data_IF_286099339897
#
_entry.id   IF_286099339897
#
_cell.length_a   1.000
_cell.length_b   1.000
_cell.length_c   1.000
_cell.angle_alpha   90.00
_cell.angle_beta   90.00
_cell.angle_gamma   90.00
#
_symmetry.space_group_name_H-M   'P 1'
#
loop_
_entity.id
_entity.type
_entity.pdbx_description
1 polymer ?
#
# COMPACT_ATOMS: atom_id res chain seq x y z
N UNK A 1 -10.43 10.11 -10.65
CA UNK A 1 -10.02 8.71 -10.16
C UNK A 1 -10.94 8.29 -9.60
N UNK A 2 -11.71 7.27 -9.03
CA UNK A 2 -12.34 6.66 -7.97
C UNK A 2 -11.63 6.42 -6.90
N UNK A 3 -12.30 6.94 -6.15
CA UNK A 3 -11.58 6.75 -4.79
C UNK A 3 -11.20 5.57 -4.57
N UNK A 4 -10.30 4.72 -4.24
CA UNK A 4 -10.20 3.13 -4.46
C UNK A 4 -9.57 3.11 -2.52
N UNK A 5 -9.63 3.83 -1.89
CA UNK A 5 -9.83 3.96 -0.38
C UNK A 5 -10.98 3.26 0.24
N UNK A 6 -10.44 2.12 0.86
CA UNK A 6 -11.68 0.74 1.15
C UNK A 6 -12.61 1.74 1.99
N UNK A 7 -14.38 1.86 1.57
CA UNK A 7 -15.11 2.76 2.54
C UNK A 7 -16.48 2.03 2.82
N UNK A 8 -16.79 1.97 4.08
CA UNK A 8 -18.29 1.60 4.43
C UNK A 8 -18.87 2.24 5.32
N UNK A 9 -20.33 2.13 4.53
CA UNK A 9 -21.74 2.55 5.41
C UNK A 9 -22.04 1.96 6.50
N UNK A 10 -22.47 2.39 6.86
CA UNK A 10 -23.44 2.31 8.24
C UNK A 10 -24.78 2.57 8.58
N UNK A 11 -25.81 2.16 8.17
CA UNK A 11 -26.89 2.96 8.01
C UNK A 11 -27.87 2.85 9.02
N UNK A 12 -29.09 2.94 8.80
CA UNK A 12 -30.32 3.31 9.93
C UNK A 12 -31.18 4.21 10.69
N UNK A 13 -32.68 4.58 11.21
CA UNK A 13 -33.07 5.42 11.55
C UNK A 13 -31.86 6.19 12.97
N UNK A 14 -32.45 7.12 13.17
CA UNK A 14 -32.02 7.94 14.52
C UNK A 14 -32.78 7.16 15.94
N UNK A 15 -31.25 7.09 16.68
CA UNK A 15 -31.59 6.12 18.02
C UNK A 15 -31.15 4.75 17.70
N UNK A 16 -30.85 4.04 16.40
CA UNK A 16 -30.39 2.45 15.81
C UNK A 16 -28.85 2.06 16.53
N UNK A 17 -28.77 2.94 17.33
CA UNK A 17 -26.89 2.27 17.62
C UNK A 17 -25.80 2.90 16.39
N UNK A 18 -26.12 3.34 15.58
CA UNK A 18 -25.05 3.62 14.37
C UNK A 18 -23.87 4.26 14.92
N UNK A 19 -24.06 5.70 15.34
CA UNK A 19 -22.57 6.03 16.25
C UNK A 19 -22.13 4.77 17.17
N UNK A 20 -23.00 4.65 18.10
CA UNK A 20 -21.96 3.24 18.96
C UNK A 20 -21.57 2.50 18.66
N UNK A 21 -22.25 1.75 17.12
CA UNK A 21 -21.49 0.69 16.19
C UNK A 21 -20.12 1.17 15.48
N UNK A 22 -20.08 2.96 14.70
CA UNK A 22 -18.84 2.81 14.17
C UNK A 22 -17.83 3.55 15.48
N UNK A 23 -17.85 3.81 16.68
CA UNK A 23 -16.95 3.87 17.41
C UNK A 23 -16.40 2.36 17.99
N UNK A 24 -17.11 1.52 18.39
CA UNK A 24 -16.31 -0.13 18.75
C UNK A 24 -15.91 -0.65 17.35
N UNK A 25 -16.03 -0.28 16.06
CA UNK A 25 -15.40 -0.42 15.18
C UNK A 25 -14.55 -0.19 14.52
N UNK A 26 -13.96 1.61 15.09
CA UNK A 26 -12.85 2.07 14.96
C UNK A 26 -11.81 1.52 16.03
N UNK A 27 -12.67 1.54 17.31
CA UNK A 27 -11.58 0.97 18.23
C UNK A 27 -11.15 -0.54 17.82
N UNK A 28 -11.63 -1.31 17.30
CA UNK A 28 -11.50 -2.96 16.80
C UNK A 28 -10.21 -2.65 15.68
N UNK A 29 -11.11 -1.60 14.64
CA UNK A 29 -9.60 -1.82 13.77
C UNK A 29 -8.51 -1.04 13.23
N UNK A 30 -8.63 0.03 14.25
CA UNK A 30 -7.16 0.84 14.86
C UNK A 30 -6.54 -0.04 16.14
N UNK A 31 -7.07 -0.84 16.68
CA UNK A 31 -6.18 -2.30 17.43
C UNK A 31 -5.37 -3.09 16.87
N UNK A 32 -6.04 -3.02 15.66
CA UNK A 32 -5.26 -4.21 14.92
C UNK A 32 -4.08 -3.13 13.71
N UNK A 33 -4.00 -2.12 14.11
CA UNK A 33 -2.74 -1.13 13.47
C UNK A 33 -3.87 -0.64 11.87
N UNK A 34 -4.92 -0.82 11.87
CA UNK A 34 -5.60 -0.11 10.93
C UNK A 34 -5.77 1.53 11.03
N UNK A 35 -5.20 2.97 10.47
CA UNK A 35 -5.66 3.97 10.11
C UNK A 35 -7.60 4.19 9.66
N UNK A 36 -8.14 4.57 10.83
CA UNK A 36 -9.39 4.39 10.05
C UNK A 36 -10.21 5.66 10.31
N UNK A 37 -10.61 6.29 9.09
CA UNK A 37 -11.04 7.59 9.02
C UNK A 37 -12.57 7.12 9.27
N UNK A 38 -13.45 8.38 9.72
CA UNK A 38 -15.33 8.21 9.72
C UNK A 38 -15.83 9.48 9.45
N UNK A 39 -16.15 9.53 8.22
CA UNK A 39 -17.21 10.39 7.26
C UNK A 39 -18.65 10.30 8.12
N UNK A 40 -19.14 11.60 8.58
CA UNK A 40 -20.57 11.70 9.19
C UNK A 40 -21.02 12.99 8.41
N UNK A 41 -22.21 11.92 7.55
CA UNK A 41 -23.46 13.01 6.70
C UNK A 41 -24.32 13.45 7.83
N UNK A 42 -24.46 15.01 7.99
CA UNK A 42 -25.69 15.04 8.87
C UNK A 42 -26.35 16.39 8.58
N UNK A 43 -27.61 16.04 8.03
CA UNK A 43 -28.52 17.20 6.96
C UNK A 43 -29.03 18.46 7.99
N UNK A 44 -28.52 18.50 9.19
CA UNK A 44 -28.86 19.17 10.40
C UNK A 44 -27.07 20.51 10.50
N UNK A 45 -26.38 20.31 9.88
CA UNK A 45 -25.29 20.95 9.95
C UNK A 45 -24.42 20.10 10.72
N UNK A 46 -22.83 20.83 10.82
CA UNK A 46 -22.27 20.23 12.14
C UNK A 46 -21.63 21.29 13.16
N UNK A 47 -22.32 20.68 14.15
CA UNK A 47 -22.80 21.65 15.50
C UNK A 47 -21.16 20.84 16.31
N UNK A 48 -20.15 21.70 16.06
CA UNK A 48 -19.10 21.21 17.62
C UNK A 48 -19.80 21.58 19.04
N UNK A 49 -20.17 20.14 19.59
CA UNK A 49 -20.28 20.26 20.58
C UNK A 49 -19.41 20.43 22.10
N UNK A 50 -19.07 21.72 22.54
CA UNK A 50 -18.31 22.12 23.06
C UNK A 50 -16.76 22.56 22.66
N UNK A 51 -16.67 22.89 21.91
CA UNK A 51 -15.35 23.13 21.06
C UNK A 51 -14.71 24.78 21.16
N UNK A 52 -13.55 25.14 20.67
CA UNK A 52 -12.94 26.14 20.51
C UNK A 52 -13.52 26.97 20.14
N UNK A 53 -14.06 28.02 20.83
CA UNK A 53 -14.31 29.10 20.31
C UNK A 53 -14.44 29.82 19.21
N UNK A 54 -13.00 30.31 19.23
CA UNK A 54 -12.26 31.22 18.71
C UNK A 54 -12.50 30.40 16.99
N UNK A 55 -11.89 29.13 17.07
CA UNK A 55 -12.09 28.70 15.74
C UNK A 55 -13.97 28.53 14.96
N UNK A 56 -14.42 28.30 15.61
CA UNK A 56 -16.51 28.14 15.50
C UNK A 56 -16.54 29.84 14.92
N UNK A 57 -15.95 31.31 15.76
CA UNK A 57 -15.87 32.02 15.73
C UNK A 57 -16.39 32.82 14.26
N UNK A 58 -14.23 32.42 14.02
CA UNK A 58 -13.60 32.35 12.49
C UNK A 58 -14.25 31.76 11.43
N UNK A 59 -15.11 30.05 11.80
CA UNK A 59 -15.93 29.84 10.69
C UNK A 59 -17.46 30.29 10.31
N UNK A 60 -18.44 30.77 11.25
CA UNK A 60 -18.94 31.90 11.25
C UNK A 60 -19.49 33.20 10.90
N UNK A 61 -18.00 33.60 10.72
CA UNK A 61 -17.47 34.73 10.30
C UNK A 61 -17.09 34.85 8.47
N UNK A 62 -17.38 33.46 8.23
CA UNK A 62 -17.30 33.06 7.06
C UNK A 62 -15.56 32.77 6.44
N UNK A 63 -14.53 32.42 6.96
CA UNK A 63 -13.27 31.81 7.01
C UNK A 63 -13.53 30.70 7.35
N UNK A 64 -12.93 29.86 6.18
CA UNK A 64 -12.11 28.31 6.23
C UNK A 64 -11.43 28.00 7.43
N UNK A 65 -11.39 27.03 8.06
CA UNK A 65 -10.76 26.87 9.61
C UNK A 65 -9.94 25.97 9.65
N UNK A 66 -8.75 25.69 9.73
CA UNK A 66 -7.53 24.83 10.20
C UNK A 66 -7.20 24.77 10.81
N UNK A 67 -7.13 23.87 12.13
CA UNK A 67 -6.95 24.05 13.75
C UNK A 67 -5.59 22.84 13.62
N UNK A 68 -4.14 23.46 13.77
CA UNK A 68 -3.43 22.18 14.13
C UNK A 68 -3.08 21.89 15.54
N UNK A 69 -2.87 21.22 15.91
CA UNK A 69 -2.63 20.46 17.44
C UNK A 69 -1.32 19.27 17.08
N UNK A 70 -0.49 18.87 18.31
CA UNK A 70 0.20 18.00 18.21
C UNK A 70 -0.28 16.49 17.72
N UNK A 71 -0.10 15.99 16.37
CA UNK A 71 -0.48 14.98 16.09
C UNK A 71 -1.70 14.78 15.39
N UNK A 72 -2.87 15.79 15.25
CA UNK A 72 -4.03 15.96 15.18
C UNK A 72 -4.42 17.39 14.25
N UNK A 73 -5.06 17.51 13.22
CA UNK A 73 -5.65 18.38 12.60
C UNK A 73 -7.06 18.80 12.22
N UNK A 74 -7.94 19.39 12.93
CA UNK A 74 -9.04 19.76 12.41
C UNK A 74 -9.34 21.00 11.41
N UNK A 75 -9.98 19.98 10.18
CA UNK A 75 -10.71 21.17 9.35
C UNK A 75 -12.24 20.94 8.79
N UNK A 76 -12.49 22.75 9.05
CA UNK A 76 -13.56 23.17 8.79
C UNK A 76 -13.80 24.38 8.04
N UNK A 77 -14.59 23.59 6.71
CA UNK A 77 -14.47 24.19 5.34
C UNK A 77 -15.88 24.38 5.11
N UNK A 78 -16.61 25.91 4.40
CA UNK A 78 -17.60 25.57 3.92
C UNK A 78 -17.58 25.11 2.52
N UNK A 79 -18.90 24.56 2.64
CA UNK A 79 -18.79 23.53 1.25
C UNK A 79 -19.01 24.31 -0.45
N UNK A 80 -17.83 23.87 -1.08
CA UNK A 80 -17.67 24.43 -2.28
C UNK A 80 -18.33 23.94 -3.53
N UNK A 81 -18.93 24.52 -4.49
CA UNK A 81 -19.04 23.20 -5.51
C UNK A 81 -18.33 22.22 -6.00
N UNK A 82 -19.11 21.00 -5.76
CA UNK A 82 -17.73 19.72 -5.83
C UNK A 82 -17.26 19.21 -4.37
N UNK A 83 -18.09 18.78 -3.35
CA UNK A 83 -17.68 18.12 -2.42
C UNK A 83 -18.32 16.61 -2.26
N UNK A 84 -18.60 15.95 -3.30
CA UNK A 84 -19.19 14.46 -3.40
C UNK A 84 -18.64 13.92 -2.54
N UNK A 85 -19.28 12.64 -1.81
CA UNK A 85 -18.63 11.76 -0.74
C UNK A 85 -17.29 10.94 -1.42
N UNK A 86 -16.88 11.05 -2.86
CA UNK A 86 -15.79 10.33 -3.13
C UNK A 86 -14.34 11.53 -3.33
N UNK A 87 -15.07 12.43 -2.53
CA UNK A 87 -14.09 13.27 -3.18
C UNK A 87 -13.30 13.11 -1.59
N UNK A 88 -14.37 13.18 -0.16
CA UNK A 88 -14.18 13.22 0.80
C UNK A 88 -13.32 12.41 0.98
N UNK A 89 -13.21 11.13 0.67
CA UNK A 89 -13.06 9.83 0.69
C UNK A 89 -11.83 10.06 0.09
N UNK A 90 -11.67 10.73 -1.43
CA UNK A 90 -10.36 10.71 -1.33
C UNK A 90 -9.25 11.27 -0.97
N UNK A 91 -9.53 12.24 -0.27
CA UNK A 91 -8.85 13.36 0.83
C UNK A 91 -8.66 12.43 1.88
N UNK A 92 -8.88 11.37 2.06
CA UNK A 92 -8.22 10.86 3.02
C UNK A 92 -7.57 9.39 2.84
N UNK A 93 -7.43 9.10 1.46
CA UNK A 93 -6.72 8.19 0.90
C UNK A 93 -4.79 8.18 1.05
N UNK A 94 -4.52 9.24 1.49
CA UNK A 94 -3.13 9.17 1.82
C UNK A 94 -2.88 9.14 3.01
N UNK A 95 -3.76 8.98 3.97
CA UNK A 95 -3.41 8.67 5.41
C UNK A 95 -4.69 7.23 5.85
N UNK A 96 -5.57 7.04 5.89
CA UNK A 96 -6.20 6.16 6.48
C UNK A 96 -6.47 4.56 5.54
N UNK A 97 -6.74 3.63 6.13
CA UNK A 97 -6.46 2.03 5.59
C UNK A 97 -8.39 2.19 5.13
N UNK A 98 -9.03 2.62 6.23
CA UNK A 98 -10.53 2.51 6.37
C UNK A 98 -11.30 3.66 6.45
N UNK A 99 -12.34 4.12 5.67
CA UNK A 99 -13.30 5.01 5.95
C UNK A 99 -14.47 3.86 6.65
N UNK A 100 -15.13 4.42 7.60
CA UNK A 100 -16.19 3.94 7.92
C UNK A 100 -17.66 5.53 7.66
N UNK A 101 -18.27 5.37 7.08
CA UNK A 101 -19.61 6.12 6.45
C UNK A 101 -20.59 6.31 7.64
N UNK A 102 -21.19 6.95 8.54
CA UNK A 102 -22.45 7.49 8.72
C UNK A 102 -23.27 8.04 8.37
N UNK A 103 -24.24 7.52 7.10
CA UNK A 103 -25.01 8.48 6.26
C UNK A 103 -24.80 7.97 5.07
N UNK A 104 -25.15 8.90 3.98
CA UNK A 104 -25.11 8.42 2.23
C UNK A 104 -26.37 7.97 1.35
N UNK A 105 -27.53 7.85 2.23
CA UNK A 105 -28.38 7.03 1.84
C UNK A 105 -28.52 6.55 0.11
N UNK A 106 -28.16 7.40 -0.77
CA UNK A 106 -28.24 7.45 -2.30
C UNK A 106 -26.73 7.04 -2.66
N UNK A 107 -25.96 6.54 -1.89
CA UNK A 107 -24.11 6.57 -2.30
C UNK A 107 -24.33 4.75 -2.59
N UNK A 108 -23.80 4.40 -3.47
CA UNK A 108 -22.86 2.79 -3.61
C UNK A 108 -21.62 2.41 -2.96
N UNK A 109 -21.79 1.69 -2.07
CA UNK A 109 -20.54 1.32 -1.22
C UNK A 109 -20.39 -0.46 -1.71
N UNK A 110 -18.90 -0.76 -1.72
CA UNK A 110 -18.73 -2.74 -1.54
C UNK A 110 -19.66 -3.09 -0.06
N UNK A 111 -19.67 -2.16 0.60
CA UNK A 111 -20.36 -2.83 2.19
C UNK A 111 -21.11 -2.01 2.36
N UNK A 112 -22.50 -2.27 2.69
CA UNK A 112 -23.59 -1.01 3.28
C UNK A 112 -24.28 -1.84 4.02
N UNK A 113 -24.58 -1.21 5.10
CA UNK A 113 -25.37 -2.33 6.68
C UNK A 113 -26.26 -1.00 6.69
N UNK A 114 -27.73 -2.06 6.94
CA UNK A 114 -28.63 -1.02 7.81
C UNK A 114 -28.67 -1.77 8.98
N UNK A 115 -28.92 -0.88 10.13
CA UNK A 115 -29.27 -1.16 11.71
C UNK A 115 -30.84 -0.72 11.57
N UNK A 116 -31.35 -1.79 12.15
CA UNK A 116 -33.23 -1.90 12.39
C UNK A 116 -32.71 -1.26 13.95
N UNK A 117 -33.76 -0.29 14.54
CA UNK A 117 -34.07 0.18 15.82
C UNK A 117 -35.28 -0.56 15.94
N UNK A 118 -36.43 -1.50 15.44
CA UNK A 118 -37.25 -2.13 15.85
C UNK A 118 -37.26 -3.56 14.71
N UNK A 119 -37.97 -4.41 15.55
CA UNK A 119 -38.07 -5.96 14.97
C UNK A 119 -39.04 -5.60 13.36
N UNK A 120 -38.34 -6.15 12.32
CA UNK A 120 -39.33 -5.78 10.89
C UNK A 120 -39.07 -4.81 10.27
N UNK A 121 -38.36 -3.80 11.00
CA UNK A 121 -38.11 -2.24 10.24
C UNK A 121 -37.16 -2.90 9.02
N UNK A 122 -37.79 -1.86 7.57
CA UNK A 122 -37.00 -1.70 6.63
C UNK A 122 -36.33 -0.69 6.30
N UNK A 123 -35.44 -1.13 5.54
CA UNK A 123 -34.42 -0.06 4.71
C UNK A 123 -36.06 0.97 4.04
N UNK A 124 -35.54 2.03 4.36
CA UNK A 124 -36.81 3.35 3.10
C UNK A 124 -36.57 2.86 1.86
N UNK A 125 -37.51 2.66 0.87
CA UNK A 125 -37.47 2.27 -0.64
C UNK A 125 -36.42 3.58 -1.40
N UNK A 126 -35.34 3.17 -1.95
CA UNK A 126 -34.33 3.10 -2.69
C UNK A 126 -32.98 3.05 -2.02
N UNK A 127 -32.95 2.74 -0.63
CA UNK A 127 -32.03 1.57 0.72
C UNK A 127 -31.49 0.56 -0.95
N UNK A 128 -31.23 1.15 -2.13
CA UNK A 128 -30.02 0.05 -2.94
C UNK A 128 -28.87 -0.34 -2.24
N UNK A 129 -28.31 -1.51 -2.71
CA UNK A 129 -26.73 -2.17 -2.08
C UNK A 129 -26.83 -2.54 -0.70
N UNK A 130 -27.68 -2.58 -0.34
CA UNK A 130 -27.50 -2.97 1.91
C UNK A 130 -27.25 -4.73 1.41
N UNK A 131 -26.10 -4.49 1.76
CA UNK A 131 -25.05 -6.29 2.37
C UNK A 131 -26.38 -6.95 3.48
N UNK A 132 -26.29 -6.33 4.36
CA UNK A 132 -26.93 -6.97 5.35
C UNK A 132 -28.05 -5.80 6.20
N UNK A 133 -29.05 -6.52 6.75
CA UNK A 133 -29.79 -5.80 7.85
C UNK A 133 -29.92 -6.55 9.08
N UNK A 134 -29.46 -5.39 10.26
CA UNK A 134 -28.99 -6.05 11.35
C UNK A 134 -29.72 -5.93 12.54
N UNK A 135 -30.38 -6.50 13.02
CA UNK A 135 -31.25 -6.69 14.52
C UNK A 135 -30.39 -5.80 15.91
N UNK A 136 -31.74 -4.94 16.86
CA UNK A 136 -30.76 -4.68 17.45
C UNK A 136 -30.17 -5.35 18.41
N UNK A 137 -30.31 -7.04 18.56
CA UNK A 137 -29.97 -7.69 19.76
C UNK A 137 -29.18 -8.95 19.07
N UNK A 138 -28.42 -8.46 17.91
CA UNK A 138 -27.21 -9.25 17.24
C UNK A 138 -26.10 -8.58 17.73
N UNK A 139 -25.13 -9.33 17.72
CA UNK A 139 -24.09 -8.75 18.15
C UNK A 139 -22.94 -8.11 16.54
N UNK A 140 -23.72 -6.53 16.78
CA UNK A 140 -23.58 -5.94 15.22
C UNK A 140 -22.10 -5.65 15.06
N UNK A 141 -21.05 -5.94 15.89
CA UNK A 141 -19.60 -5.11 16.31
C UNK A 141 -19.04 -6.38 14.90
N UNK A 142 -18.86 -7.46 15.63
CA UNK A 142 -18.34 -8.34 15.80
C UNK A 142 -19.15 -9.29 14.00
N UNK A 143 -20.14 -9.16 14.08
CA UNK A 143 -20.74 -9.69 12.46
C UNK A 143 -20.32 -8.58 11.07
N UNK A 144 -20.42 -7.40 11.83
CA UNK A 144 -19.70 -6.19 10.74
C UNK A 144 -18.50 -6.55 10.83
N UNK A 145 -17.34 -6.38 11.65
CA UNK A 145 -16.16 -6.63 11.43
C UNK A 145 -15.70 -7.97 10.96
N UNK A 146 -16.37 -8.87 11.19
CA UNK A 146 -15.59 -9.96 10.54
C UNK A 146 -16.24 -10.08 8.80
N UNK A 147 -16.97 -9.30 7.95
CA UNK A 147 -17.53 -8.89 6.95
C UNK A 147 -16.28 -7.54 6.49
N UNK A 148 -16.00 -6.84 7.38
CA UNK A 148 -15.09 -6.32 6.75
C UNK A 148 -13.32 -6.51 6.65
N UNK A 149 -13.25 -7.61 7.52
CA UNK A 149 -11.87 -7.92 7.54
C UNK A 149 -11.74 -9.12 6.29
N UNK A 150 -12.67 -9.57 5.59
CA UNK A 150 -12.97 -10.35 4.75
C UNK A 150 -13.13 -9.89 3.64
N UNK A 151 -13.53 -8.68 3.40
CA UNK A 151 -13.72 -7.73 2.39
C UNK A 151 -11.95 -7.00 1.73
N UNK A 152 -11.52 -6.02 3.06
CA UNK A 152 -10.15 -5.82 2.96
C UNK A 152 -8.94 -7.05 2.96
N UNK A 153 -9.46 -8.27 2.99
CA UNK A 153 -8.23 -9.45 2.94
C UNK A 153 -8.99 -9.58 1.27
N UNK A 154 -9.90 -9.91 1.02
CA UNK A 154 -10.28 -10.10 -0.42
C UNK A 154 -10.00 -8.95 -1.59
N UNK A 155 -9.53 -7.61 -1.20
CA UNK A 155 -8.91 -6.47 -2.03
C UNK A 155 -7.43 -6.54 -2.19
N UNK A 156 -6.70 -6.98 -0.79
CA UNK A 156 -4.99 -6.54 -1.22
C UNK A 156 -4.98 -7.92 -1.90
N UNK A 157 -5.41 -9.27 -1.91
CA UNK A 157 -5.62 -10.72 -2.60
C UNK A 157 -5.85 -9.59 -4.35
N UNK A 158 -6.38 -9.41 -4.55
CA UNK A 158 -6.82 -8.86 -5.82
C UNK A 158 -5.98 -7.91 -6.57
N UNK A 159 -5.04 -7.08 -5.95
CA UNK A 159 -4.34 -6.55 -6.46
C UNK A 159 -3.36 -6.93 -7.05
N UNK A 160 -2.88 -6.87 -8.16
CA UNK A 160 -2.18 -7.31 -9.36
C UNK A 160 -0.70 -6.76 -8.57
N UNK A 161 0.43 -7.74 -8.78
CA UNK A 161 1.78 -7.57 -8.42
C UNK A 161 2.58 -7.51 -10.08
N UNK A 162 3.22 -6.35 -10.11
CA UNK A 162 4.37 -5.93 -11.05
C UNK A 162 6.23 -6.42 -10.38
N UNK A 163 6.69 -6.53 -11.14
CA UNK A 163 8.30 -6.44 -11.43
C UNK A 163 8.83 -5.80 -11.68
N UNK A 164 9.40 -4.73 -10.91
CA UNK A 164 10.91 -3.91 -11.15
C UNK A 164 11.69 -4.12 -11.47
N UNK A 165 12.91 -3.95 -12.34
CA UNK A 165 14.20 -4.16 -12.26
C UNK A 165 15.16 -2.88 -12.37
N UNK A 166 15.34 -2.31 -11.82
CA UNK A 166 16.19 -1.09 -11.48
C UNK A 166 17.34 -1.21 -12.97
N UNK A 167 17.53 -0.57 -13.96
CA UNK A 167 18.35 -0.72 -14.83
C UNK A 167 19.29 0.63 -14.63
N UNK A 168 20.64 1.16 -14.61
CA UNK A 168 20.84 2.27 -14.50
C UNK A 168 21.36 2.78 -13.05
N UNK A 169 22.42 3.53 -12.69
CA UNK A 169 22.95 3.89 -11.20
C UNK A 169 24.65 4.02 -12.51
N UNK A 170 25.26 5.43 -11.72
CA UNK A 170 26.81 5.56 -11.70
C UNK A 170 27.45 4.72 -11.47
N UNK A 171 28.03 3.52 -11.83
CA UNK A 171 29.10 2.43 -12.14
C UNK A 171 30.22 3.12 -11.77
N UNK A 172 30.36 3.84 -11.19
CA UNK A 172 31.84 5.05 -11.22
C UNK A 172 33.02 4.06 -10.74
N UNK A 173 33.15 3.13 -10.33
CA UNK A 173 34.59 2.28 -10.02
C UNK A 173 34.23 1.01 -10.82
N UNK A 174 33.80 0.53 -11.61
CA UNK A 174 34.06 -0.70 -12.81
C UNK A 174 34.59 -0.45 -14.71
N UNK A 175 33.70 1.06 -14.60
CA UNK A 175 34.44 0.90 -16.08
C UNK A 175 33.19 0.27 -17.13
N UNK A 176 32.41 -0.72 -16.78
CA UNK A 176 31.23 -0.81 -17.85
C UNK A 176 30.12 -0.61 -16.93
N UNK A 177 28.53 -0.39 -17.21
CA UNK A 177 27.43 -0.32 -16.54
C UNK A 177 26.74 -2.09 -16.03
N UNK A 178 26.80 -2.24 -14.86
CA UNK A 178 26.64 -3.39 -13.62
C UNK A 178 25.41 -3.89 -14.81
N UNK A 179 24.07 -3.36 -14.99
CA UNK A 179 22.91 -4.09 -15.33
C UNK A 179 23.09 -4.85 -17.06
N UNK A 180 24.58 -4.73 -17.37
CA UNK A 180 24.65 -5.41 -18.28
C UNK A 180 25.99 -6.52 -18.76
N UNK A 181 26.55 -6.70 -17.51
CA UNK A 181 27.54 -7.70 -17.05
C UNK A 181 26.73 -9.53 -17.33
N UNK A 182 27.51 -10.26 -17.47
CA UNK A 182 27.24 -11.12 -17.90
C UNK A 182 27.69 -12.40 -16.87
N UNK A 183 27.21 -13.42 -16.44
CA UNK A 183 28.02 -14.80 -15.76
C UNK A 183 27.45 -16.00 -16.22
N UNK A 184 28.27 -16.63 -15.94
CA UNK A 184 27.78 -17.89 -16.93
C UNK A 184 26.85 -17.89 -18.91
N UNK A 185 27.53 -16.92 -19.06
CA UNK A 185 26.64 -16.14 -20.52
C UNK A 185 24.85 -16.53 -20.18
N UNK A 186 24.42 -15.50 -19.27
CA UNK A 186 23.36 -14.73 -18.78
C UNK A 186 23.32 -13.78 -18.58
N UNK A 187 22.84 -12.74 -18.93
CA UNK A 187 22.69 -11.32 -18.05
C UNK A 187 22.36 -11.25 -16.85
N UNK A 188 23.16 -10.32 -16.06
CA UNK A 188 22.63 -9.46 -14.41
C UNK A 188 21.35 -9.51 -14.49
N UNK A 189 20.93 -8.16 -14.80
CA UNK A 189 19.31 -7.88 -15.17
C UNK A 189 18.19 -9.00 -15.79
N UNK A 190 19.00 -10.04 -16.64
CA UNK A 190 17.88 -11.04 -17.32
C UNK A 190 17.83 -11.95 -16.04
N UNK A 191 18.76 -12.59 -15.25
CA UNK A 191 18.81 -13.56 -13.96
C UNK A 191 17.11 -12.85 -13.12
N UNK A 192 17.36 -11.53 -13.13
CA UNK A 192 16.62 -11.05 -11.73
C UNK A 192 14.88 -11.10 -12.60
N UNK A 193 15.12 -10.45 -14.05
CA UNK A 193 13.80 -10.68 -14.43
C UNK A 193 12.99 -11.59 -14.40
N UNK A 194 13.80 -12.90 -15.08
CA UNK A 194 13.69 -14.36 -14.89
C UNK A 194 12.84 -14.38 -13.62
N UNK A 195 13.54 -14.29 -12.52
CA UNK A 195 12.79 -14.54 -11.53
C UNK A 195 11.58 -13.96 -10.65
N UNK A 196 12.00 -12.74 -10.85
CA UNK A 196 10.60 -12.27 -10.86
C UNK A 196 8.97 -12.63 -11.64
N UNK A 197 9.70 -12.74 -12.73
CA UNK A 197 8.56 -12.78 -13.49
C UNK A 197 7.96 -14.60 -13.10
N UNK A 198 8.15 -15.21 -12.25
CA UNK A 198 7.78 -16.63 -12.14
C UNK A 198 6.67 -16.44 -10.98
N UNK A 199 6.64 -14.75 -10.12
CA UNK A 199 5.39 -14.55 -9.31
C UNK A 199 4.71 -13.45 -9.86
N UNK A 200 5.66 -12.75 -10.70
CA UNK A 200 4.73 -11.61 -10.98
C UNK A 200 3.51 -11.17 -12.04
N UNK A 201 2.70 -10.41 -12.82
CA UNK A 201 1.87 -10.58 -13.80
C UNK A 201 2.74 -10.21 -15.11
N UNK A 202 3.74 -8.37 -14.97
CA UNK A 202 4.57 -8.61 -15.45
C UNK A 202 5.45 -7.73 -15.06
N UNK A 203 6.99 -8.01 -15.95
CA UNK A 203 7.95 -7.45 -15.41
C UNK A 203 7.95 -6.19 -16.19
N UNK A 204 8.74 -5.05 -15.77
CA UNK A 204 9.44 -4.05 -16.66
C UNK A 204 10.69 -3.20 -15.88
N UNK A 205 11.34 -2.46 -16.75
CA UNK A 205 12.98 -2.38 -16.51
C UNK A 205 12.79 -0.91 -15.96
N UNK A 206 13.57 -0.35 -15.00
CA UNK A 206 13.32 0.90 -14.53
C UNK A 206 14.61 1.87 -14.55
N UNK A 207 14.32 2.84 -15.11
CA UNK A 207 15.33 3.69 -15.13
C UNK A 207 15.91 3.94 -16.25
N UNK A 208 17.11 4.83 -16.60
CA UNK A 208 17.72 5.61 -17.55
C UNK A 208 18.99 4.61 -18.30
N UNK A 209 18.90 3.42 -17.97
CA UNK A 209 20.30 2.78 -18.02
C UNK A 209 20.07 2.47 -19.72
N UNK A 210 21.02 1.30 -20.35
CA UNK A 210 21.20 0.70 -21.73
C UNK A 210 20.54 -0.21 -21.69
N UNK A 211 19.49 -0.45 -22.35
CA UNK A 211 18.46 -1.49 -22.29
C UNK A 211 19.49 -2.80 -22.90
N UNK A 212 19.22 -4.28 -22.17
CA UNK A 212 19.78 -5.32 -22.73
C UNK A 212 19.05 -5.73 -23.09
N UNK A 213 19.92 -6.38 -24.17
CA UNK A 213 19.25 -7.11 -25.99
C UNK A 213 17.92 -8.30 -25.39
N UNK A 214 18.87 -9.15 -24.68
CA UNK A 214 17.57 -10.48 -24.13
C UNK A 214 16.36 -9.99 -23.23
N UNK A 215 16.20 -8.20 -22.96
CA UNK A 215 15.20 -7.63 -22.36
C UNK A 215 14.75 -6.58 -23.06
N UNK A 216 15.07 -6.21 -24.14
CA UNK A 216 14.72 -5.45 -24.78
C UNK A 216 12.77 -5.74 -25.36
N UNK A 217 12.24 -6.81 -25.16
CA UNK A 217 10.61 -6.73 -25.57
C UNK A 217 9.84 -6.30 -24.28
N UNK A 218 10.91 -6.26 -22.90
CA UNK A 218 10.10 -5.62 -21.52
C UNK A 218 9.88 -4.23 -21.18
N UNK A 219 8.62 -3.93 -20.86
CA UNK A 219 8.29 -2.09 -20.92
C UNK A 219 9.92 -1.42 -20.05
N UNK A 220 10.09 -0.78 -20.64
CA UNK A 220 11.56 0.23 -19.92
C UNK A 220 10.25 1.84 -19.28
N UNK A 221 10.76 1.87 -18.21
CA UNK A 221 10.05 2.89 -17.63
C UNK A 221 11.30 4.26 -17.18
N UNK A 222 11.49 5.13 -18.07
CA UNK A 222 12.57 6.15 -17.65
C UNK A 222 12.16 6.59 -16.17
N UNK A 223 13.50 7.19 -15.76
CA UNK A 223 13.89 7.64 -14.02
C UNK A 223 12.38 9.32 -14.23
N UNK A 224 11.54 8.81 -13.28
CA UNK A 224 10.96 10.24 -12.55
C UNK A 224 12.15 11.69 -12.69
N UNK A 225 11.77 12.41 -13.21
CA UNK A 225 12.58 13.90 -13.27
C UNK A 225 12.36 14.58 -11.87
N UNK A 226 13.64 15.06 -11.80
CA UNK A 226 13.97 15.53 -10.37
C UNK A 226 13.89 14.47 -9.13
N UNK A 227 13.72 13.15 -9.33
CA UNK A 227 13.96 12.27 -8.34
C UNK A 227 15.38 11.71 -8.62
N UNK A 228 15.92 11.11 -7.59
CA UNK A 228 17.65 10.51 -7.97
C UNK A 228 17.51 8.97 -7.29
N UNK A 229 18.42 8.57 -7.62
CA UNK A 229 18.71 7.04 -7.29
C UNK A 229 17.19 6.13 -7.11
N UNK A 230 17.06 5.22 -6.78
CA UNK A 230 16.13 4.17 -6.89
C UNK A 230 14.82 4.24 -6.37
N UNK A 231 14.58 5.79 -5.87
CA UNK A 231 13.27 6.71 -6.11
C UNK A 231 12.96 6.89 -6.85
N UNK A 232 13.53 7.17 -8.23
CA UNK A 232 13.49 7.93 -9.35
C UNK A 232 12.71 6.74 -10.31
N UNK A 233 13.57 5.40 -10.13
CA UNK A 233 12.50 3.99 -11.05
C UNK A 233 11.61 3.54 -10.29
N UNK A 234 11.49 3.41 -8.66
CA UNK A 234 10.23 3.24 -8.14
C UNK A 234 9.03 4.38 -8.25
N UNK A 235 9.21 5.42 -8.30
CA UNK A 235 7.79 6.38 -8.63
C UNK A 235 7.62 6.14 -10.21
N UNK A 236 8.41 5.79 -10.94
CA UNK A 236 8.01 5.71 -12.72
C UNK A 236 7.45 4.58 -12.58
N UNK A 237 7.60 3.32 -11.57
CA UNK A 237 6.42 2.04 -12.18
C UNK A 237 5.15 2.04 -11.21
N UNK A 238 5.05 3.24 -9.99
CA UNK A 238 3.68 3.18 -9.44
C UNK A 238 3.31 4.82 -10.09
N UNK A 239 3.63 5.55 -10.65
CA UNK A 239 2.24 6.11 -11.87
C UNK A 239 2.42 5.74 -13.13
N UNK A 240 2.98 4.43 -13.25
CA UNK A 240 3.03 4.10 -14.91
C UNK A 240 1.89 3.04 -14.57
N UNK A 241 1.34 2.03 -13.06
CA UNK A 241 0.52 1.26 -13.14
C UNK A 241 0.20 1.56 -11.80
N UNK A 242 -0.87 2.92 -11.21
CA UNK A 242 -0.94 2.99 -10.20
C UNK A 242 -2.13 2.30 -9.44
N UNK A 243 -2.53 1.32 -10.31
CA UNK A 243 -3.24 -0.12 -9.48
C UNK A 243 -2.66 -1.13 -8.93
N UNK A 244 -1.58 -0.97 -9.02
CA UNK A 244 -0.55 -2.64 -8.92
C UNK A 244 0.13 -2.34 -7.61
N UNK A 245 0.64 -3.30 -7.22
CA UNK A 245 1.47 -3.36 -6.04
C UNK A 245 2.97 -4.13 -6.68
N UNK A 246 4.12 -3.29 -6.53
CA UNK A 246 5.53 -3.54 -7.11
C UNK A 246 6.32 -4.24 -6.15
N UNK A 247 7.27 -5.69 -6.90
CA UNK A 247 8.35 -5.80 -6.14
C UNK A 247 9.69 -5.12 -7.07
N UNK A 248 9.95 -4.93 -6.17
CA UNK A 248 11.18 -4.08 -6.93
C UNK A 248 13.04 -4.63 -6.72
N UNK A 249 13.66 -5.17 -7.54
CA UNK A 249 14.93 -5.42 -7.41
C UNK A 249 16.11 -4.37 -7.85
N UNK A 250 17.29 -4.88 -7.40
CA UNK A 250 18.30 -4.64 -7.85
C UNK A 250 18.69 -5.50 -9.03
N UNK A 251 19.54 -5.17 -10.32
CA UNK A 251 19.93 -5.73 -11.18
C UNK A 251 21.16 -6.29 -10.35
N UNK A 252 21.90 -6.42 -9.51
CA UNK A 252 23.17 -6.70 -8.63
C UNK A 252 22.32 -7.68 -7.65
N UNK A 253 21.26 -7.94 -7.54
CA UNK A 253 21.14 -9.17 -6.77
C UNK A 253 20.66 -10.50 -7.55
N UNK A 254 21.91 -10.95 -7.57
CA UNK A 254 21.90 -12.49 -8.64
C UNK A 254 21.63 -13.87 -8.03
N UNK A 255 21.45 -13.52 -6.42
CA UNK A 255 20.96 -14.74 -5.74
C UNK A 255 19.46 -14.65 -5.22
N UNK A 256 18.91 -13.58 -5.92
CA UNK A 256 17.34 -13.32 -5.72
C UNK A 256 16.48 -14.96 -6.00
N UNK A 257 15.57 -15.55 -5.25
CA UNK A 257 15.02 -16.46 -5.20
C UNK A 257 13.37 -16.66 -5.31
N UNK A 258 12.67 -17.48 -5.85
CA UNK A 258 11.41 -17.62 -5.56
C UNK A 258 10.96 -17.81 -4.33
N UNK A 259 12.10 -18.28 -2.89
CA UNK A 259 11.37 -18.46 -1.81
C UNK A 259 11.44 -16.89 -1.11
N UNK A 260 12.46 -15.95 -1.67
CA UNK A 260 12.46 -14.92 -1.01
C UNK A 260 11.33 -13.79 -1.85
N UNK A 261 11.14 -13.98 -2.43
CA UNK A 261 9.65 -13.31 -3.39
C UNK A 261 8.35 -13.67 -2.84
N UNK A 262 7.87 -15.56 -2.58
CA UNK A 262 7.02 -15.84 -1.82
C UNK A 262 6.54 -15.35 -0.17
N UNK A 263 8.27 -15.19 0.16
CA UNK A 263 7.97 -14.80 1.79
C UNK A 263 7.37 -13.03 1.30
N UNK A 264 8.04 -12.65 0.54
CA UNK A 264 7.45 -10.82 0.25
C UNK A 264 6.20 -10.67 0.42
N UNK A 265 5.65 -11.77 -0.64
CA UNK A 265 4.41 -11.71 -1.22
C UNK A 265 3.12 -12.15 -0.01
N UNK A 266 3.86 -12.81 1.32
CA UNK A 266 2.57 -13.62 1.95
C UNK A 266 2.71 -12.60 3.20
N UNK A 267 3.57 -11.66 2.98
CA UNK A 267 3.31 -10.50 4.26
C UNK A 267 2.42 -9.42 3.98
N UNK A 268 2.28 -9.44 3.01
CA UNK A 268 1.09 -8.92 2.39
C UNK A 268 -0.11 -8.42 3.12
N UNK A 269 -0.61 -7.33 3.51
CA UNK A 269 -1.89 -7.43 4.34
C UNK A 269 -2.74 -6.11 4.50
N UNK A 270 -3.95 -5.97 5.00
CA UNK A 270 -4.63 -4.81 5.28
C UNK A 270 -3.87 -3.73 6.18
N UNK A 271 -4.14 -2.67 5.97
CA UNK A 271 -2.92 -1.86 6.30
C UNK A 271 -1.50 -1.84 5.93
N UNK A 272 -0.80 -2.61 5.22
CA UNK A 272 0.43 -2.34 5.00
C UNK A 272 0.77 -1.63 3.28
N UNK A 273 1.51 -1.05 3.32
CA UNK A 273 1.41 -0.10 2.12
C UNK A 273 2.92 -0.48 1.58
N UNK A 274 4.28 -0.44 2.46
CA UNK A 274 5.26 -1.16 2.06
C UNK A 274 6.06 -2.20 2.90
N UNK A 275 6.63 -3.00 2.63
CA UNK A 275 7.56 -4.07 2.90
C UNK A 275 8.99 -3.87 3.01
N UNK A 276 9.90 -3.43 3.84
CA UNK A 276 11.40 -3.05 3.19
C UNK A 276 11.86 -4.23 4.49
N UNK A 277 12.55 -5.37 4.03
CA UNK A 277 13.15 -6.17 5.05
C UNK A 277 14.38 -5.53 5.42
N UNK A 278 14.59 -6.39 6.77
CA UNK A 278 15.79 -6.02 7.26
C UNK A 278 16.87 -6.68 7.44
N UNK A 279 18.06 -6.70 7.40
CA UNK A 279 19.13 -7.71 7.60
C UNK A 279 19.18 -7.96 9.08
N UNK A 280 19.15 -9.25 8.96
CA UNK A 280 19.97 -9.87 10.65
C UNK A 280 20.64 -8.88 10.76
N UNK A 281 20.69 -9.28 12.47
CA UNK A 281 21.84 -8.23 13.39
C UNK A 281 22.41 -6.90 13.25
N UNK A 282 22.14 -6.39 11.72
CA UNK A 282 22.98 -4.77 11.68
C UNK A 282 21.35 -3.82 11.48
N UNK A 283 20.68 -4.40 11.49
CA UNK A 283 18.98 -3.65 11.50
C UNK A 283 18.72 -2.51 10.44
N UNK A 284 19.86 -2.87 9.63
CA UNK A 284 19.41 -1.73 8.38
C UNK A 284 18.19 -2.08 7.66
N UNK A 285 17.86 -1.74 6.88
CA UNK A 285 16.87 -2.20 6.04
C UNK A 285 16.91 -1.95 4.94
N UNK A 286 16.56 -2.70 3.94
CA UNK A 286 16.76 -2.82 2.33
C UNK A 286 15.37 -2.25 1.69
N UNK A 287 16.10 -1.33 0.85
CA UNK A 287 14.60 -0.87 0.21
C UNK A 287 14.52 -1.57 -1.31
N UNK A 288 15.49 -2.29 -1.53
CA UNK A 288 15.44 -3.27 -2.77
C UNK A 288 15.28 -4.53 -2.49
N UNK A 289 14.68 -5.62 -2.85
CA UNK A 289 14.02 -6.76 -3.60
C UNK A 289 13.04 -6.27 -1.96
N UNK A 290 12.44 -5.28 -2.16
CA UNK A 290 10.93 -5.29 -1.49
C UNK A 290 10.10 -5.00 -2.43
N UNK A 291 9.08 -5.12 -0.95
CA UNK A 291 7.43 -4.49 -2.03
C UNK A 291 6.83 -3.42 -1.96
N UNK A 292 6.19 -2.63 -2.32
CA UNK A 292 5.40 -1.22 -2.41
C UNK A 292 4.07 -1.57 -3.10
N UNK A 293 2.86 -1.77 -2.26
CA UNK A 293 1.23 -1.51 -2.26
C UNK A 293 1.25 0.09 -2.94
N UNK A 294 0.43 -0.17 -4.03
CA UNK A 294 -0.20 1.28 -4.39
C UNK A 294 -0.49 2.08 -3.63
N UNK A 295 -0.59 2.34 -2.35
CA UNK A 295 -0.87 3.38 -1.70
C UNK A 295 0.86 4.08 -0.93
N UNK A 296 1.94 3.10 -1.33
CA UNK A 296 3.07 3.63 -1.04
C UNK A 296 3.31 4.85 -1.71
N UNK A 297 2.96 5.20 -2.77
CA UNK A 297 3.32 6.01 -3.51
C UNK A 297 3.30 7.73 -2.79
N UNK A 298 1.84 7.59 -2.27
CA UNK A 298 1.64 8.58 -1.36
C UNK A 298 3.03 9.02 -0.38
N UNK A 299 3.47 8.28 0.63
CA UNK A 299 4.58 7.85 1.36
C UNK A 299 5.92 8.15 0.20
N UNK A 300 5.87 8.17 -0.84
CA UNK A 300 7.42 7.85 -1.93
C UNK A 300 7.49 9.42 -2.68
N UNK A 301 6.55 9.80 -2.60
CA UNK A 301 6.35 11.48 -3.16
C UNK A 301 6.82 12.25 -2.33
N UNK A 302 6.97 11.52 -0.98
CA UNK A 302 7.22 12.71 0.38
C UNK A 302 8.56 12.67 0.87
N UNK A 303 9.67 11.49 0.20
CA UNK A 303 10.32 11.21 0.68
C UNK A 303 12.15 11.50 0.01
N UNK A 304 13.24 11.01 0.51
CA UNK A 304 14.32 11.71 -0.16
C UNK A 304 14.77 10.34 -0.96
N UNK A 305 14.64 9.51 0.13
CA UNK A 305 15.01 7.85 -0.35
C UNK A 305 14.54 7.03 -0.01
N UNK A 306 14.23 5.75 -0.61
CA UNK A 306 12.72 4.66 -0.35
C UNK A 306 13.02 4.06 0.94
N UNK A 307 14.55 4.32 1.75
CA UNK A 307 15.05 3.92 3.18
C UNK A 307 14.09 4.55 4.34
N UNK A 308 14.10 6.11 3.85
CA UNK A 308 13.15 6.75 4.99
C UNK A 308 11.86 6.04 5.25
N UNK A 309 11.34 5.33 4.48
CA UNK A 309 9.85 4.87 4.85
C UNK A 309 9.72 4.49 5.98
N UNK A 310 11.20 3.49 6.76
CA UNK A 310 10.98 2.63 7.49
C UNK A 310 10.68 3.67 8.68
N UNK A 311 9.55 3.32 9.69
CA UNK A 311 9.11 3.90 10.45
C UNK A 311 7.87 4.93 10.35
N UNK A 312 7.25 4.95 8.88
CA UNK A 312 6.47 5.56 8.94
C UNK A 312 4.98 4.64 8.99
N UNK A 313 3.77 4.95 9.21
CA UNK A 313 2.65 4.63 9.16
C UNK A 313 2.62 3.24 7.61
N UNK A 314 1.98 2.17 8.30
CA UNK A 314 1.71 1.46 7.15
C UNK A 314 3.00 1.01 6.41
N UNK A 315 4.42 1.01 6.75
CA UNK A 315 5.68 0.17 6.59
C UNK A 315 6.05 -0.27 7.37
N UNK A 316 6.31 -1.81 7.02
CA UNK A 316 6.47 -2.74 7.90
C UNK A 316 8.36 -3.52 7.18
N UNK A 317 8.65 -3.63 8.38
CA UNK A 317 10.33 -3.90 8.34
C UNK A 317 10.73 -5.31 9.19
N UNK A 318 10.55 -6.33 7.94
CA UNK A 318 10.22 -7.50 8.67
C UNK A 318 11.85 -8.04 8.80
N UNK A 319 12.35 -8.66 9.78
CA UNK A 319 13.73 -9.49 9.78
C UNK A 319 13.99 -10.66 8.63
N UNK A 320 14.57 -10.53 8.06
CA UNK A 320 14.70 -11.44 6.80
C UNK A 320 15.46 -12.86 7.51
N UNK A 321 14.82 -13.81 7.47
CA UNK A 321 15.25 -15.40 7.28
C UNK A 321 16.04 -15.62 7.04
N UNK A 322 16.68 -16.15 8.30
CA UNK A 322 18.41 -16.64 7.45
C UNK A 322 18.51 -17.85 6.56
N UNK A 323 17.93 -18.75 5.95
CA UNK A 323 17.91 -19.18 4.91
C UNK A 323 17.82 -18.36 3.67
N UNK A 324 17.23 -16.95 3.61
CA UNK A 324 16.82 -16.44 2.75
C UNK A 324 17.36 -15.17 2.61
N UNK A 325 18.57 -15.02 3.60
CA UNK A 325 19.57 -13.90 3.60
C UNK A 325 20.39 -13.11 2.24
N UNK A 326 20.88 -14.70 1.37
CA UNK A 326 21.38 -14.26 0.17
C UNK A 326 20.92 -14.15 -1.13
N UNK A 327 19.56 -13.56 -0.80
CA UNK A 327 18.74 -13.18 -1.95
C UNK A 327 18.82 -11.38 -1.61
N UNK A 328 19.61 -10.78 -0.78
CA UNK A 328 19.40 -9.29 -0.97
C UNK A 328 20.97 -9.36 -0.77
N UNK A 329 22.13 -10.14 -0.97
CA UNK A 329 23.29 -10.18 -1.11
C UNK A 329 23.69 -9.40 -2.48
N UNK A 330 23.93 -7.80 -2.51
CA UNK A 330 24.74 -7.70 -4.08
C UNK A 330 26.45 -7.92 -4.40
N UNK A 331 25.78 -8.45 -5.29
CA UNK A 331 27.40 -8.56 -6.54
C UNK A 331 27.71 -7.17 -6.76
N UNK A 332 29.00 -6.79 -6.34
CA UNK A 332 29.92 -5.41 -6.82
C UNK A 332 30.39 -5.56 -8.12
N UNK A 333 31.30 -6.74 -7.98
CA UNK A 333 32.38 -7.04 -9.50
C UNK A 333 31.88 -8.81 -9.82
N UNK A 334 32.11 -9.10 -11.20
CA UNK A 334 31.88 -10.21 -12.09
C UNK A 334 32.58 -11.51 -11.20
N UNK A 335 33.90 -10.83 -10.47
CA UNK A 335 34.63 -12.14 -9.69
C UNK A 335 33.66 -12.38 -8.15
N UNK A 336 32.92 -11.25 -7.70
CA UNK A 336 32.22 -11.62 -6.23
C UNK A 336 31.27 -12.27 -6.83
N UNK A 337 30.22 -11.90 -8.20
CA UNK A 337 28.97 -12.82 -8.26
C UNK A 337 30.00 -13.97 -8.73
N UNK A 338 30.93 -14.33 -9.16
CA UNK A 338 31.31 -15.72 -9.58
C UNK A 338 31.52 -16.86 -8.38
N UNK A 339 32.29 -15.81 -7.53
CA UNK A 339 32.32 -16.25 -5.83
C UNK A 339 30.69 -16.86 -5.23
N UNK A 340 30.03 -16.11 -5.41
CA UNK A 340 29.01 -16.26 -4.90
C UNK A 340 27.80 -17.44 -5.35
N UNK A 341 28.16 -16.88 -6.36
CA UNK A 341 27.49 -18.37 -7.59
C UNK A 341 28.28 -19.41 -7.47
N UNK A 342 29.35 -19.73 -7.80
CA UNK A 342 30.09 -20.66 -7.93
C UNK A 342 29.96 -21.94 -6.61
N UNK A 343 29.90 -21.08 -5.33
CA UNK A 343 29.36 -21.71 -3.86
C UNK A 343 28.03 -22.69 -4.05
N UNK A 344 27.39 -21.79 -4.52
CA UNK A 344 26.19 -22.22 -4.64
C UNK A 344 25.69 -24.00 -5.34
N UNK A 345 26.70 -23.79 -6.36
CA UNK A 345 26.37 -24.41 -7.96
C UNK A 345 26.90 -25.98 -7.04
N UNK A 346 27.46 -25.85 -6.04
CA UNK A 346 27.82 -27.18 -5.61
C UNK A 346 26.81 -28.70 -4.62
N UNK A 347 25.74 -28.33 -4.40
CA UNK A 347 24.97 -28.97 -3.62
C UNK A 347 23.73 -29.42 -4.98
N UNK A 348 24.01 -29.79 -5.82
CA UNK A 348 23.14 -30.28 -6.60
C UNK A 348 23.69 -31.12 -7.17
N UNK A 349 24.88 -32.11 -7.04
CA UNK A 349 25.33 -32.71 -7.95
C UNK A 349 26.22 -33.88 -7.25
N UNK A 350 25.76 -35.01 -6.57
CA UNK A 350 26.10 -36.24 -5.78
C UNK A 350 25.07 -37.16 -5.16
N UNK A 351 24.50 -37.77 -6.18
CA UNK A 351 23.65 -38.80 -6.19
C UNK A 351 23.50 -40.21 -7.53
N UNK A 352 24.63 -40.66 -7.08
CA UNK A 352 24.65 -41.41 -8.03
C UNK A 352 26.05 -42.61 -7.70
N UNK A 353 25.76 -43.47 -6.68
CA UNK A 353 25.90 -45.19 -6.73
C UNK A 353 25.05 -46.06 -6.72
#
# INVERSE_FOLDING_TARGET
MKSELPAVAIWGWSGSGKTTLVVELVRRFTARGLRVGVIKHDVHGVVQAGGDKDSDRFFQAGADTVVIGPGEVLQRLHPGPGRSLTEQVAELDSVCDLVLCEGFKTARFAVKLWLRSAPREQPPAGAEGVWRILDPYEDRASIVEARIEEWLKARVAAIPVCGGVLIGGASRRMGRPKHLMELGGQGWAERVARVLSERVRQVALLGDGQIPAALSSLPVLPDVTARQGPLAGILAAMRWQPEAAWLIAGCDQLLISVAALNWLLGLRRPGVWAILPRRCGSGTVEPLLALYEPRARHLLERVSAPAELAGMPGVVTPEIPEGLESSWEDADTPEEAARKFGTSGSMLGGGSA
#
